data_IF_503551974635
#
_entry.id   IF_503551974635
#
_cell.length_a   1.000
_cell.length_b   1.000
_cell.length_c   1.000
_cell.angle_alpha   90.00
_cell.angle_beta   90.00
_cell.angle_gamma   90.00
#
_symmetry.space_group_name_H-M   'P 1'
#
loop_
_entity.id
_entity.type
_entity.pdbx_description
1 polymer ?
#
# COMPACT_ATOMS: atom_id res chain seq x y z
N UNK A 1 8.88 -16.67 -5.01
CA UNK A 1 8.23 -16.46 -6.46
C UNK A 1 9.31 -16.46 -7.67
N UNK A 2 10.25 -16.18 -7.86
CA UNK A 2 11.27 -17.08 -8.81
C UNK A 2 10.78 -17.76 -9.79
N UNK A 3 10.17 -18.98 -8.81
CA UNK A 3 10.29 -20.41 -9.52
C UNK A 3 8.96 -20.44 -10.01
N UNK A 4 7.83 -19.60 -10.19
CA UNK A 4 6.51 -19.88 -10.26
C UNK A 4 6.44 -19.34 -11.52
N UNK A 5 5.04 -19.76 -12.20
CA UNK A 5 4.76 -19.92 -13.72
C UNK A 5 4.29 -18.88 -13.42
N UNK A 6 3.87 -17.61 -15.00
CA UNK A 6 3.69 -16.62 -15.04
C UNK A 6 1.93 -16.46 -14.26
N UNK A 7 1.23 -17.66 -14.97
CA UNK A 7 -0.27 -17.77 -14.18
C UNK A 7 0.02 -17.71 -12.86
N UNK A 8 0.75 -19.11 -12.20
CA UNK A 8 0.57 -18.75 -10.39
C UNK A 8 1.31 -17.63 -9.68
N UNK A 9 1.62 -16.26 -10.23
CA UNK A 9 2.20 -15.71 -9.91
C UNK A 9 1.35 -14.09 -10.08
N UNK A 10 0.30 -14.11 -10.96
CA UNK A 10 -0.78 -13.67 -11.13
C UNK A 10 -1.62 -13.44 -10.36
N UNK A 11 -2.09 -15.11 -9.97
CA UNK A 11 -2.66 -15.33 -9.08
C UNK A 11 -2.35 -14.85 -7.69
N UNK A 12 -1.31 -14.67 -7.20
CA UNK A 12 -0.94 -14.07 -6.03
C UNK A 12 -0.44 -13.24 -5.65
N UNK A 13 0.13 -12.31 -7.09
CA UNK A 13 0.13 -10.67 -6.81
C UNK A 13 -1.15 -9.56 -7.20
N UNK A 14 -1.19 -8.66 -6.23
CA UNK A 14 -2.66 -8.27 -6.28
C UNK A 14 -3.54 -8.60 -5.25
N UNK A 15 -3.61 -10.00 -4.92
CA UNK A 15 -4.80 -11.20 -4.01
C UNK A 15 -3.67 -10.94 -2.54
N UNK A 16 -3.13 -12.08 -2.68
CA UNK A 16 -2.19 -12.52 -1.52
C UNK A 16 -1.01 -11.39 -1.22
N UNK A 17 -0.18 -10.70 -2.32
CA UNK A 17 1.01 -10.16 -1.93
C UNK A 17 0.23 -9.06 -2.53
N UNK A 18 0.35 -7.76 -1.73
CA UNK A 18 0.73 -6.40 -2.43
C UNK A 18 1.87 -5.68 -2.44
N UNK A 19 1.79 -4.55 -3.01
CA UNK A 19 2.89 -3.43 -3.24
C UNK A 19 2.83 -2.26 -3.20
N UNK A 20 3.02 -1.14 -2.36
CA UNK A 20 2.82 0.28 -2.47
C UNK A 20 4.12 0.81 -2.87
N UNK A 21 4.42 1.40 -4.13
CA UNK A 21 5.87 1.72 -4.49
C UNK A 21 5.62 2.98 -4.08
N UNK A 22 6.76 3.60 -4.29
CA UNK A 22 7.82 4.80 -4.40
C UNK A 22 7.27 5.93 -4.53
N UNK A 23 6.50 5.96 -5.55
CA UNK A 23 6.25 7.25 -6.27
C UNK A 23 4.75 7.05 -6.77
N UNK A 24 3.64 7.65 -5.59
CA UNK A 24 2.40 7.90 -6.11
C UNK A 24 1.53 8.59 -7.46
N UNK A 25 2.99 9.26 -8.36
CA UNK A 25 2.63 9.91 -9.09
C UNK A 25 2.73 9.45 -11.06
N UNK A 26 3.55 8.26 -10.76
CA UNK A 26 3.79 7.44 -11.63
C UNK A 26 2.84 5.68 -11.79
N UNK A 27 2.81 5.79 -10.35
CA UNK A 27 1.61 4.72 -10.19
C UNK A 27 -0.02 5.04 -9.99
N UNK A 28 -0.55 6.23 -10.28
CA UNK A 28 -1.82 6.31 -9.98
C UNK A 28 -2.27 6.81 -11.62
N UNK A 29 -3.02 6.51 -12.79
CA UNK A 29 -3.45 6.84 -13.63
C UNK A 29 -4.18 7.90 -13.82
N UNK A 30 -3.44 9.35 -14.15
CA UNK A 30 -4.23 10.54 -13.74
C UNK A 30 -5.96 10.39 -14.92
N UNK A 31 -5.95 9.90 -15.89
CA UNK A 31 -6.73 9.71 -16.75
C UNK A 31 -8.08 8.98 -16.18
N UNK A 32 -8.24 8.25 -14.92
CA UNK A 32 -8.94 7.65 -14.28
C UNK A 32 -9.64 8.63 -13.02
N UNK A 33 -10.49 8.38 -12.14
CA UNK A 33 -10.92 8.64 -10.49
C UNK A 33 -10.23 7.63 -10.02
N UNK A 34 -10.01 8.38 -8.49
CA UNK A 34 -9.16 7.15 -7.86
C UNK A 34 -10.26 5.78 -7.38
N UNK A 35 -11.65 6.14 -7.41
CA UNK A 35 -12.63 4.98 -6.99
C UNK A 35 -12.34 4.32 -8.32
N UNK A 36 -12.56 4.22 -9.41
CA UNK A 36 -12.57 3.67 -10.79
C UNK A 36 -11.11 2.72 -10.26
N UNK A 37 -9.50 3.41 -10.73
CA UNK A 37 -8.71 2.68 -10.18
C UNK A 37 -8.61 1.28 -9.11
N UNK A 38 -9.08 1.67 -8.13
CA UNK A 38 -9.34 0.70 -6.65
C UNK A 38 -10.19 -0.28 -7.05
N UNK A 39 -11.83 0.24 -7.90
CA UNK A 39 -12.41 -0.68 -8.35
C UNK A 39 -12.38 -2.09 -9.73
N UNK A 40 -11.06 -1.12 -10.05
CA UNK A 40 -10.83 -2.47 -10.95
C UNK A 40 -9.91 -3.66 -10.41
N UNK A 41 -9.09 -2.69 -9.10
CA UNK A 41 -8.35 -4.28 -8.62
C UNK A 41 -8.93 -5.44 -8.20
N UNK A 42 -10.22 -4.54 -7.64
CA UNK A 42 -11.44 -5.38 -6.65
C UNK A 42 -12.04 -6.26 -8.05
N UNK A 43 -12.00 -5.71 -9.49
CA UNK A 43 -12.96 -6.18 -10.50
C UNK A 43 -12.06 -7.42 -10.87
N UNK A 44 -10.64 -7.05 -10.71
CA UNK A 44 -9.74 -8.15 -11.43
C UNK A 44 -9.34 -9.73 -10.17
N UNK A 45 -9.55 -9.19 -9.00
CA UNK A 45 -8.95 -10.34 -8.23
C UNK A 45 -10.14 -11.05 -7.47
N UNK A 46 -11.53 -9.94 -7.03
CA UNK A 46 -12.46 -10.57 -6.44
C UNK A 46 -13.72 -10.26 -7.75
N UNK A 47 -14.01 -11.01 -8.55
CA UNK A 47 -15.00 -10.89 -9.60
C UNK A 47 -16.25 -11.66 -9.15
N UNK A 48 -16.23 -11.80 -8.06
CA UNK A 48 -17.81 -12.21 -7.34
C UNK A 48 -18.25 -11.09 -7.03
N UNK A 49 -18.11 -10.14 -6.28
CA UNK A 49 -18.22 -8.39 -6.22
C UNK A 49 -18.92 -8.15 -7.32
N UNK A 50 -20.17 -7.86 -6.92
CA UNK A 50 -21.18 -7.12 -8.21
C UNK A 50 -20.63 -5.32 -8.19
N UNK A 51 -21.47 -4.89 -9.25
CA UNK A 51 -21.06 -3.43 -9.22
C UNK A 51 -21.31 -2.36 -8.04
N UNK A 52 -22.47 -2.48 -7.30
CA UNK A 52 -22.93 -2.07 -5.56
C UNK A 52 -22.08 -2.54 -4.82
N UNK A 53 -21.50 -3.59 -4.49
CA UNK A 53 -20.78 -4.19 -3.34
C UNK A 53 -19.11 -3.64 -3.60
N UNK A 54 -18.97 -3.59 -5.59
CA UNK A 54 -17.42 -2.52 -5.44
C UNK A 54 -17.49 -1.15 -5.04
N UNK A 55 -18.48 -0.38 -5.29
CA UNK A 55 -18.68 0.76 -5.02
C UNK A 55 -18.48 0.86 -3.32
N UNK A 56 -19.56 0.12 -2.92
CA UNK A 56 -19.23 0.11 -1.48
C UNK A 56 -18.45 -0.07 -0.64
N UNK A 57 -17.31 -1.14 -0.89
CA UNK A 57 -16.20 -1.66 -0.75
C UNK A 57 -15.12 -0.80 -1.43
N UNK A 58 -14.79 0.28 -2.50
CA UNK A 58 -14.20 1.85 -2.71
C UNK A 58 -14.40 2.43 -1.95
N UNK A 59 -15.64 3.11 -1.51
CA UNK A 59 -15.47 3.96 -0.29
C UNK A 59 -14.99 3.21 1.06
N UNK A 60 -15.62 2.25 1.90
CA UNK A 60 -15.27 1.57 2.55
C UNK A 60 -13.22 1.88 2.62
N UNK A 61 -12.52 1.55 1.45
CA UNK A 61 -11.21 1.07 1.79
C UNK A 61 -10.58 2.78 1.83
N UNK A 62 -11.31 3.77 1.11
CA UNK A 62 -11.02 5.25 1.17
C UNK A 62 -10.95 6.02 2.79
N UNK A 63 -12.40 5.23 3.28
CA UNK A 63 -12.29 5.64 4.43
C UNK A 63 -11.14 5.02 5.03
N UNK A 64 -11.07 3.81 4.97
CA UNK A 64 -10.24 3.22 6.47
C UNK A 64 -8.78 3.76 5.97
N UNK A 65 -8.50 4.23 4.83
CA UNK A 65 -6.94 4.75 5.02
C UNK A 65 -7.37 6.30 4.93
N UNK A 66 -8.14 6.94 5.81
CA UNK A 66 -8.48 8.16 6.54
C UNK A 66 -8.54 9.54 5.01
N UNK A 67 -9.34 8.71 4.18
CA UNK A 67 -9.29 9.61 3.21
C UNK A 67 -11.26 10.55 3.52
N UNK A 68 -10.99 11.70 3.98
CA UNK A 68 -12.61 12.69 4.31
C UNK A 68 -13.46 12.73 2.58
N UNK A 69 -14.42 12.86 3.36
CA UNK A 69 -15.80 12.80 2.24
C UNK A 69 -15.18 11.56 1.30
N UNK A 70 -15.23 10.25 1.41
CA UNK A 70 -14.48 9.19 0.70
C UNK A 70 -15.22 9.21 -0.53
N UNK A 71 -16.76 8.85 -0.53
CA UNK A 71 -17.42 8.87 -1.50
C UNK A 71 -17.94 9.54 -2.55
N UNK A 72 -16.98 11.43 -2.07
CA UNK A 72 -17.15 12.21 -3.12
C UNK A 72 -15.83 12.12 -3.41
N UNK A 73 -15.22 11.74 -2.66
CA UNK A 73 -13.09 11.62 -3.14
C UNK A 73 -13.32 10.55 -4.11
N UNK A 74 -14.11 9.50 -4.43
CA UNK A 74 -13.93 8.73 -4.76
C UNK A 74 -14.17 8.53 -6.70
N UNK A 75 -14.88 9.92 -6.80
CA UNK A 75 -15.04 10.73 -7.87
C UNK A 75 -13.69 11.33 -8.57
N UNK A 76 -13.03 11.68 -7.73
CA UNK A 76 -11.89 12.63 -8.02
C UNK A 76 -10.92 12.14 -8.62
N UNK A 77 -9.90 13.10 -9.61
CA UNK A 77 -9.11 12.36 -10.37
C UNK A 77 -7.55 12.46 -9.44
N UNK A 78 -6.36 11.87 -9.52
CA UNK A 78 -4.98 12.10 -9.17
C UNK A 78 -4.80 13.22 -8.60
N UNK A 79 -4.61 14.30 -9.91
CA UNK A 79 -4.12 15.76 -9.75
C UNK A 79 -5.10 16.29 -8.75
N UNK A 80 -6.21 15.97 -8.43
CA UNK A 80 -6.91 16.88 -7.86
C UNK A 80 -6.70 16.37 -6.15
N UNK A 81 -5.65 15.93 -5.76
CA UNK A 81 -5.76 15.29 -4.50
C UNK A 81 -3.73 16.19 -4.54
N UNK A 82 -3.74 16.04 -2.88
CA UNK A 82 -2.35 16.38 -2.21
C UNK A 82 -1.67 14.99 -2.07
N UNK A 83 -0.31 15.37 -2.35
CA UNK A 83 0.52 13.92 -2.56
C UNK A 83 0.40 12.87 -0.88
N UNK A 84 0.52 13.50 0.09
CA UNK A 84 -0.81 12.35 1.00
C UNK A 84 -1.72 11.60 0.83
N UNK A 85 -2.52 12.67 0.47
CA UNK A 85 -3.88 11.77 -0.16
C UNK A 85 -3.68 10.91 -1.31
N UNK A 86 -2.69 11.12 -2.34
CA UNK A 86 -2.53 10.17 -3.39
C UNK A 86 -1.92 9.00 -2.26
N UNK A 87 -0.94 8.95 -1.76
CA UNK A 87 0.03 7.93 -1.23
C UNK A 87 -1.31 7.18 -0.31
N UNK A 88 -2.16 7.43 0.08
CA UNK A 88 -3.71 7.18 0.82
C UNK A 88 -4.06 5.92 0.25
N UNK A 89 -4.93 6.81 -1.32
CA UNK A 89 -4.87 6.00 -2.37
C UNK A 89 -4.40 4.40 -2.80
N UNK A 90 -3.28 4.96 -3.01
CA UNK A 90 -2.31 3.86 -2.69
C UNK A 90 -2.27 2.60 -2.23
N UNK A 91 -1.99 2.92 -0.73
CA UNK A 91 -2.37 2.01 -0.01
C UNK A 91 -3.60 1.76 -0.02
N UNK A 92 -4.87 2.05 -0.13
CA UNK A 92 -6.28 1.50 -0.68
C UNK A 92 -6.21 0.71 -1.33
N UNK A 93 -5.65 1.12 -2.59
CA UNK A 93 -5.24 0.16 -3.85
C UNK A 93 -4.58 -1.39 -3.75
N UNK A 94 -4.00 -1.42 -2.75
CA UNK A 94 -2.72 -2.15 -1.87
C UNK A 94 -3.27 -3.29 -1.24
N UNK A 95 -4.38 -2.32 -0.63
CA UNK A 95 -5.25 -3.36 0.07
C UNK A 95 -6.67 -3.60 0.09
N UNK A 96 -6.89 -3.54 -1.43
CA UNK A 96 -8.40 -3.93 -1.78
C UNK A 96 -8.46 -5.64 -1.94
N UNK A 97 -7.67 -6.21 -2.26
CA UNK A 97 -7.93 -7.72 -1.89
C UNK A 97 -7.65 -8.44 -0.59
N UNK A 98 -7.34 -7.48 0.37
CA UNK A 98 -6.77 -8.02 1.62
C UNK A 98 -5.67 -8.60 1.58
N UNK A 99 -4.57 -8.35 1.59
CA UNK A 99 -3.27 -9.13 0.98
C UNK A 99 -3.28 -9.60 2.70
N UNK A 100 -2.19 -11.10 2.52
CA UNK A 100 -1.58 -11.43 3.40
C UNK A 100 -0.23 -11.02 3.92
N UNK A 101 0.55 -10.45 2.62
CA UNK A 101 1.61 -9.88 2.86
C UNK A 101 1.79 -8.33 1.96
N UNK A 102 1.95 -6.87 2.13
CA UNK A 102 2.07 -5.64 1.83
C UNK A 102 3.44 -5.68 1.86
N UNK A 103 3.83 -5.44 1.22
CA UNK A 103 5.79 -4.64 0.11
C UNK A 103 5.22 -2.99 0.34
N UNK A 104 5.78 -2.06 1.44
CA UNK A 104 6.07 -0.54 0.91
C UNK A 104 7.50 -0.46 0.85
N UNK A 105 7.43 -0.19 -0.63
CA UNK A 105 8.88 0.43 -0.94
C UNK A 105 9.00 2.15 -0.83
N UNK A 106 9.57 2.13 0.31
CA UNK A 106 10.12 4.04 0.18
C UNK A 106 8.23 4.57 0.48
N UNK A 107 7.44 4.35 1.32
CA UNK A 107 6.04 4.90 0.98
C UNK A 107 5.68 6.17 1.87
N UNK A 108 6.84 6.75 1.98
CA UNK A 108 7.32 8.03 2.60
C UNK A 108 7.82 9.44 1.88
N UNK A 109 8.47 8.46 1.17
CA UNK A 109 9.42 9.16 0.18
C UNK A 109 8.69 10.84 -0.46
N UNK A 110 9.56 11.73 -0.55
CA UNK A 110 8.68 13.20 -1.16
C UNK A 110 7.71 13.51 -0.28
N UNK A 111 7.26 13.25 0.97
CA UNK A 111 6.30 13.81 1.60
C UNK A 111 7.02 14.74 2.99
N UNK A 112 6.01 15.94 3.14
CA UNK A 112 6.53 16.35 4.33
C UNK A 112 6.51 15.28 5.99
N UNK A 113 7.99 15.80 6.88
CA UNK A 113 7.78 15.13 8.18
C UNK A 113 6.93 14.86 8.43
N UNK A 114 5.20 15.48 9.07
CA UNK A 114 4.01 15.05 9.36
C UNK A 114 3.67 14.22 8.64
N UNK A 115 3.26 14.19 7.26
CA UNK A 115 2.77 13.39 6.28
C UNK A 115 3.09 11.60 6.57
N UNK A 116 4.44 11.97 6.56
CA UNK A 116 5.59 10.87 6.74
C UNK A 116 5.13 9.78 8.14
N UNK A 117 4.48 10.45 9.30
CA UNK A 117 4.68 9.96 10.56
C UNK A 117 3.29 8.92 10.35
N UNK A 118 2.15 10.34 9.77
CA UNK A 118 0.88 9.61 9.42
C UNK A 118 0.93 8.25 8.61
N UNK A 119 1.83 8.26 7.69
CA UNK A 119 1.67 6.96 6.38
C UNK A 119 1.96 5.97 7.13
N UNK A 120 2.75 6.20 8.50
CA UNK A 120 3.58 4.92 8.92
C UNK A 120 2.59 4.70 9.67
N UNK A 121 1.68 5.15 10.92
CA UNK A 121 1.23 4.92 11.77
C UNK A 121 -0.11 4.54 10.88
N UNK A 122 -0.30 4.64 9.84
CA UNK A 122 -1.53 4.22 8.88
C UNK A 122 -1.32 2.52 8.64
N UNK A 123 -0.05 2.42 8.11
CA UNK A 123 0.50 0.95 7.81
C UNK A 123 0.31 0.84 8.60
N UNK A 124 0.88 1.14 9.94
CA UNK A 124 0.93 -0.10 11.10
C UNK A 124 -0.26 -0.26 11.88
N UNK A 125 -1.20 0.76 12.60
CA UNK A 125 -2.65 0.72 12.27
C UNK A 125 -3.43 -0.99 11.55
N UNK A 126 -3.06 -0.48 9.97
CA UNK A 126 -4.00 -1.83 9.20
C UNK A 126 -2.95 -2.94 9.82
N UNK A 127 -1.46 -2.97 9.78
CA UNK A 127 -1.29 -4.54 9.86
C UNK A 127 -1.38 -5.00 10.71
N UNK A 128 -1.59 -4.12 12.31
CA UNK A 128 -2.42 -4.49 13.35
C UNK A 128 -3.97 -5.02 13.17
N UNK A 129 -4.68 -4.41 12.59
CA UNK A 129 -6.34 -4.58 12.45
C UNK A 129 -6.48 -5.97 11.42
N UNK A 130 -5.55 -5.86 10.33
CA UNK A 130 -5.87 -7.17 9.59
C UNK A 130 -4.84 -8.27 10.08
N UNK A 131 -3.86 -8.39 10.53
CA UNK A 131 -2.83 -8.96 10.87
C UNK A 131 -1.96 -9.72 9.85
N UNK A 132 -1.91 -8.83 8.57
CA UNK A 132 -0.91 -8.88 7.39
C UNK A 132 0.01 -8.67 7.74
N UNK A 133 1.22 -9.87 7.07
CA UNK A 133 2.92 -9.35 7.16
C UNK A 133 3.35 -7.83 6.39
N UNK A 134 4.05 -7.34 7.06
CA UNK A 134 4.21 -5.88 6.29
C UNK A 134 6.06 -6.04 6.23
N UNK A 135 6.55 -5.87 5.31
CA UNK A 135 7.86 -5.59 4.73
C UNK A 135 7.76 -3.89 4.09
N UNK A 136 8.78 -3.14 5.08
CA UNK A 136 8.98 -1.65 4.91
C UNK A 136 10.35 -1.56 4.06
N UNK A 137 10.46 -1.33 2.88
CA UNK A 137 11.80 -0.71 2.27
C UNK A 137 11.69 0.70 2.72
N UNK A 138 13.59 0.74 3.15
CA UNK A 138 13.30 2.52 3.96
C UNK A 138 14.85 2.86 3.88
N UNK A 139 15.84 4.11 3.25
CA UNK A 139 17.01 3.97 4.16
C UNK A 139 17.14 4.89 5.00
N UNK A 140 15.70 5.34 5.89
CA UNK A 140 15.86 5.85 7.13
C UNK A 140 15.97 4.87 8.19
N UNK A 141 16.88 5.25 9.29
CA UNK A 141 16.89 4.35 10.16
C UNK A 141 16.16 5.17 11.35
N UNK A 142 15.44 5.69 11.60
CA UNK A 142 14.70 6.75 12.29
C UNK A 142 13.91 5.72 12.27
N UNK A 143 12.98 5.42 11.22
CA UNK A 143 11.72 4.75 11.37
C UNK A 143 12.11 3.42 11.46
N UNK A 144 13.52 2.50 11.32
CA UNK A 144 13.32 1.64 11.40
C UNK A 144 13.60 1.07 12.90
N UNK A 145 14.19 1.86 13.43
CA UNK A 145 13.97 1.42 15.02
C UNK A 145 12.43 2.26 16.15
N UNK A 146 12.03 3.23 14.88
CA UNK A 146 10.71 3.06 15.61
C UNK A 146 9.60 2.05 15.38
N UNK A 147 9.67 0.99 14.09
CA UNK A 147 8.57 0.50 13.56
C UNK A 147 8.84 -1.22 13.21
N UNK A 148 10.56 -1.32 13.48
CA UNK A 148 10.77 -2.59 12.55
C UNK A 148 10.66 -3.60 14.21
N UNK A 149 10.13 -5.17 14.04
CA UNK A 149 10.87 -6.04 14.52
C UNK A 149 11.93 -6.48 14.18
N UNK A 150 12.58 -6.40 12.65
CA UNK A 150 13.36 -7.37 12.07
C UNK A 150 13.82 -6.81 11.30
N UNK A 151 15.32 -6.42 10.68
CA UNK A 151 15.72 -5.47 9.72
C UNK A 151 16.66 -6.63 9.38
N UNK A 152 16.63 -6.43 7.91
CA UNK A 152 17.50 -7.18 6.76
C UNK A 152 17.99 -5.91 6.19
N UNK A 153 19.62 -5.97 6.24
CA UNK A 153 20.85 -4.77 5.65
C UNK A 153 21.08 -5.35 4.17
N UNK A 154 21.21 -4.96 3.37
CA UNK A 154 21.36 -5.39 1.72
C UNK A 154 22.39 -3.64 1.53
N UNK A 155 23.51 -4.39 0.58
CA UNK A 155 24.32 -3.52 0.09
C UNK A 155 24.87 -4.33 -0.92
N UNK A 156 24.67 -3.66 -2.23
CA UNK A 156 25.12 -4.21 -3.47
C UNK A 156 24.24 -5.31 -3.74
N UNK A 157 23.11 -5.44 -3.73
CA UNK A 157 22.21 -6.69 -3.97
C UNK A 157 22.24 -7.87 -2.83
N UNK A 158 23.14 -7.87 -2.12
CA UNK A 158 23.62 -8.85 -1.09
C UNK A 158 23.20 -7.99 0.08
N UNK A 159 22.64 -9.42 1.01
CA UNK A 159 22.07 -9.57 2.23
C UNK A 159 23.04 -9.33 3.35
N UNK A 160 23.83 -8.36 4.01
CA UNK A 160 24.56 -7.91 4.61
C UNK A 160 24.57 -8.54 5.88
N UNK A 161 23.72 -7.71 6.63
CA UNK A 161 23.42 -8.46 8.37
C UNK A 161 21.53 -8.56 8.04
N UNK A 162 21.60 -9.38 9.19
CA UNK A 162 20.03 -9.23 9.79
C UNK A 162 19.99 -9.75 11.59
N UNK A 163 19.51 -8.57 11.97
CA UNK A 163 18.86 -8.26 13.26
C UNK A 163 18.11 -8.21 13.78
N UNK A 164 17.47 -8.30 15.37
CA UNK A 164 15.94 -7.70 15.90
C UNK A 164 16.30 -5.87 15.58
N UNK A 165 15.37 -5.25 15.48
CA UNK A 165 15.83 -3.40 15.54
C UNK A 165 16.12 -3.13 16.50
N UNK A 166 16.27 -3.63 18.27
CA UNK A 166 16.68 -3.30 19.15
C UNK A 166 18.36 -3.89 19.24
N UNK A 167 18.48 -5.01 18.15
CA UNK A 167 20.06 -4.71 19.02
C UNK A 167 20.71 -4.25 17.37
N UNK A 168 20.13 -3.46 16.62
CA UNK A 168 20.68 -2.24 15.60
C UNK A 168 21.62 -1.53 16.31
#
# INVERSE_FOLDING_TARGET
LATLSARERRALIGRDLAMVFQEPMSSLNPCFTVGWQIGEALAAHMPELDLRQRRERVIELLDQVGIPDAARRARTFPHQLSGGMRQRVMIAMALACRPRLLIADEPTTALDVTIQAQILDLLLALQRDTGMGLVLITHDLGVVAEVADRVIVQYAGRQVETARAQDL
#
